data_IF_082056239518
#
_entry.id   IF_082056239518
#
_cell.length_a   1.000
_cell.length_b   1.000
_cell.length_c   1.000
_cell.angle_alpha   90.00
_cell.angle_beta   90.00
_cell.angle_gamma   90.00
#
_symmetry.space_group_name_H-M   'P 1'
#
loop_
_entity.id
_entity.type
_entity.pdbx_description
1 polymer ?
#
# COMPACT_ATOMS: atom_id res chain seq x y z
N UNK A 1 -2.14 -11.63 -27.61
CA UNK A 1 -1.48 -11.06 -26.40
C UNK A 1 -2.77 -10.23 -25.51
N UNK A 2 -2.60 -10.85 -24.53
CA UNK A 2 -3.53 -10.68 -23.70
C UNK A 2 -3.28 -10.30 -22.35
N UNK A 3 -2.45 -9.59 -21.40
CA UNK A 3 -2.06 -9.45 -20.16
C UNK A 3 -3.63 -9.39 -19.40
N UNK A 4 -4.21 -10.55 -18.64
CA UNK A 4 -4.99 -10.84 -17.81
C UNK A 4 -4.39 -10.55 -16.33
N UNK A 5 -4.20 -10.06 -15.87
CA UNK A 5 -3.90 -9.32 -14.15
C UNK A 5 -5.16 -10.23 -13.60
N UNK A 6 -5.00 -11.38 -14.09
CA UNK A 6 -5.90 -12.55 -12.80
C UNK A 6 -4.13 -13.15 -11.98
N UNK A 7 -4.42 -11.99 -11.21
CA UNK A 7 -3.78 -12.83 -9.63
C UNK A 7 -5.19 -13.69 -9.23
N UNK A 8 -5.20 -14.71 -10.17
CA UNK A 8 -5.48 -16.08 -9.64
C UNK A 8 -4.98 -16.45 -8.33
N UNK A 9 -5.92 -16.29 -7.38
CA UNK A 9 -5.56 -16.05 -6.05
C UNK A 9 -5.22 -17.68 -5.87
N UNK A 10 -4.12 -17.86 -5.38
CA UNK A 10 -4.14 -19.74 -5.68
C UNK A 10 -3.46 -19.78 -3.91
N UNK A 11 -4.50 -19.19 -2.88
CA UNK A 11 -4.24 -19.59 -1.30
C UNK A 11 -5.37 -18.77 -0.48
N UNK A 12 -4.93 -18.63 0.85
CA UNK A 12 -6.01 -18.07 1.03
C UNK A 12 -5.17 -16.84 1.80
N UNK A 13 -3.74 -16.43 1.50
CA UNK A 13 -3.13 -15.79 1.86
C UNK A 13 -3.27 -14.21 0.72
N UNK A 14 -3.92 -14.40 -0.26
CA UNK A 14 -4.00 -13.62 -1.19
C UNK A 14 -5.56 -12.86 -1.10
N UNK A 15 -6.07 -13.53 0.08
CA UNK A 15 -7.56 -13.31 0.15
C UNK A 15 -7.59 -11.32 1.28
N UNK A 16 -6.26 -12.36 2.20
CA UNK A 16 -6.06 -11.15 3.37
C UNK A 16 -5.24 -10.05 2.52
N UNK A 17 -4.48 -9.56 1.78
CA UNK A 17 -3.87 -8.23 1.24
C UNK A 17 -4.76 -7.38 0.44
N UNK A 18 -5.34 -8.49 0.45
CA UNK A 18 -7.03 -7.76 -0.57
C UNK A 18 -7.65 -7.11 0.57
N UNK A 19 -7.82 -7.19 1.86
CA UNK A 19 -9.06 -6.52 3.02
C UNK A 19 -8.01 -5.69 4.10
N UNK A 20 -6.67 -5.79 3.89
CA UNK A 20 -6.03 -4.76 4.80
C UNK A 20 -6.08 -3.10 3.40
N UNK A 21 -6.32 -2.11 4.78
CA UNK A 21 -5.87 -0.71 3.90
C UNK A 21 -4.77 -0.10 4.25
N UNK A 22 -4.25 0.87 3.08
CA UNK A 22 -3.24 1.63 3.46
C UNK A 22 -3.19 2.66 4.40
N UNK A 23 -4.85 3.24 4.32
CA UNK A 23 -4.34 4.31 5.38
C UNK A 23 -4.17 3.67 6.68
N UNK A 24 -4.30 2.52 7.36
CA UNK A 24 -3.95 1.25 8.77
C UNK A 24 -2.58 1.23 8.90
N UNK A 25 -2.05 1.54 8.22
CA UNK A 25 -0.42 0.95 7.68
C UNK A 25 0.44 1.82 7.16
N UNK A 26 0.34 3.14 6.67
CA UNK A 26 1.06 4.42 6.42
C UNK A 26 1.69 4.82 7.52
N UNK A 27 2.37 5.58 7.65
CA UNK A 27 2.87 6.40 8.12
C UNK A 27 2.40 8.09 7.88
N UNK A 28 1.50 8.56 9.35
CA UNK A 28 1.24 9.81 8.89
C UNK A 28 2.30 10.76 8.50
N UNK A 29 1.75 12.14 7.32
CA UNK A 29 2.93 12.95 7.24
C UNK A 29 3.02 13.95 9.01
N UNK A 30 4.22 13.91 9.02
CA UNK A 30 5.19 15.12 10.22
C UNK A 30 5.53 14.14 10.98
N UNK A 31 5.34 12.68 10.91
CA UNK A 31 5.60 11.40 12.05
C UNK A 31 7.09 11.46 12.44
N UNK A 32 7.49 11.14 13.55
CA UNK A 32 8.99 10.48 13.35
C UNK A 32 9.45 9.03 12.36
N UNK A 33 9.84 9.65 11.51
CA UNK A 33 10.22 8.04 10.73
C UNK A 33 9.73 8.20 9.02
N UNK A 34 8.71 8.71 8.94
CA UNK A 34 8.21 9.29 7.57
C UNK A 34 9.15 10.30 6.87
N UNK A 35 9.03 10.23 5.76
CA UNK A 35 9.60 11.12 4.03
C UNK A 35 9.38 12.77 4.58
N UNK A 36 10.10 13.15 4.52
CA UNK A 36 10.06 14.77 4.31
C UNK A 36 8.85 14.94 3.16
N UNK A 37 8.03 16.66 3.67
CA UNK A 37 6.68 16.26 2.31
C UNK A 37 7.13 16.86 1.28
N UNK A 38 7.79 17.62 0.89
CA UNK A 38 8.84 17.79 -0.67
C UNK A 38 9.21 16.10 -1.03
N UNK A 39 9.37 15.27 -0.44
CA UNK A 39 10.09 14.14 -1.26
C UNK A 39 8.81 13.21 -1.76
N UNK A 40 7.42 13.43 -0.45
CA UNK A 40 6.65 12.38 -1.28
C UNK A 40 5.71 13.10 -2.15
N UNK A 41 5.46 14.54 -2.09
CA UNK A 41 5.29 15.18 -3.82
C UNK A 41 5.96 14.60 -5.05
N UNK A 42 7.54 14.80 -4.51
CA UNK A 42 8.18 14.25 -5.86
C UNK A 42 7.59 12.86 -5.88
N UNK A 43 7.21 12.25 -5.17
CA UNK A 43 6.70 10.56 -5.60
C UNK A 43 5.70 11.04 -6.23
N UNK A 44 4.60 11.58 -5.69
CA UNK A 44 3.28 11.61 -6.74
C UNK A 44 3.51 12.41 -7.90
N UNK A 45 4.74 13.18 -8.10
CA UNK A 45 5.10 13.43 -9.52
C UNK A 45 5.48 12.58 -10.30
N UNK A 46 6.09 11.85 -9.72
CA UNK A 46 6.69 10.42 -10.66
C UNK A 46 5.82 9.17 -10.67
N UNK A 47 4.73 9.28 -10.10
CA UNK A 47 3.50 8.47 -10.37
C UNK A 47 3.43 7.42 -9.20
N UNK A 48 4.29 7.50 -7.83
CA UNK A 48 4.84 6.74 -7.37
C UNK A 48 4.10 7.20 -6.32
N UNK A 49 2.49 6.74 -6.17
CA UNK A 49 1.55 7.08 -4.97
C UNK A 49 0.13 6.13 -4.90
N UNK A 50 -0.62 5.97 -3.86
CA UNK A 50 -1.43 5.61 -4.12
C UNK A 50 -2.66 5.78 -3.16
N UNK A 51 -3.76 5.83 -3.21
CA UNK A 51 -4.83 6.12 -2.64
C UNK A 51 -5.14 5.86 -0.81
N UNK A 52 -5.11 6.21 0.26
CA UNK A 52 -5.22 5.93 1.20
C UNK A 52 -6.30 4.62 1.77
N UNK A 53 -7.50 4.54 0.90
CA UNK A 53 -8.20 3.72 0.54
C UNK A 53 -8.17 2.42 -0.09
N UNK A 54 -6.68 2.60 -1.01
CA UNK A 54 -6.34 1.57 -1.37
C UNK A 54 -5.80 0.07 -0.38
N UNK A 55 -5.66 -1.18 -1.11
CA UNK A 55 -5.40 -2.08 -0.55
C UNK A 55 -4.01 -2.63 -0.12
N UNK A 56 -3.72 -3.19 0.47
CA UNK A 56 -2.05 -3.38 1.12
C UNK A 56 -2.03 -3.97 -0.74
N UNK A 57 -2.65 -5.18 -1.02
CA UNK A 57 -2.07 -6.19 -1.83
C UNK A 57 -1.69 -4.79 -3.39
N UNK A 58 -2.46 -3.79 -3.83
CA UNK A 58 -2.31 -2.90 -4.85
C UNK A 58 -0.89 -2.20 -4.56
N UNK A 59 -0.69 -1.75 -3.11
CA UNK A 59 0.45 -1.07 -2.40
C UNK A 59 1.95 -2.08 -3.14
N UNK A 60 1.56 -3.34 -2.89
CA UNK A 60 2.69 -4.46 -3.59
C UNK A 60 3.40 -4.26 -4.41
N UNK A 61 1.72 -4.44 -5.65
CA UNK A 61 2.29 -4.09 -7.10
C UNK A 61 3.02 -2.56 -7.42
N UNK A 62 2.94 -1.80 -6.59
CA UNK A 62 3.42 -0.40 -6.91
C UNK A 62 4.73 -0.25 -6.27
N UNK A 63 4.90 -1.13 -5.29
CA UNK A 63 6.71 -1.56 -4.41
C UNK A 63 7.50 -2.13 -5.91
N UNK A 64 6.54 -3.85 -6.23
CA UNK A 64 7.24 -4.26 -7.37
C UNK A 64 7.59 -3.87 -8.52
N UNK A 65 7.13 -2.96 -9.13
CA UNK A 65 6.82 -1.92 -10.41
C UNK A 65 7.80 -1.51 -10.67
N UNK A 66 8.19 -0.30 -9.43
CA UNK A 66 8.55 0.78 -9.23
C UNK A 66 10.34 0.18 -8.54
N UNK A 67 10.14 -0.67 -8.08
CA UNK A 67 11.41 -0.29 -7.12
C UNK A 67 11.34 -0.04 -5.79
N UNK A 68 10.29 0.87 -5.43
CA UNK A 68 10.41 1.91 -4.60
C UNK A 68 10.97 1.52 -3.05
N UNK A 69 11.43 1.97 -2.24
CA UNK A 69 10.93 1.49 -0.88
C UNK A 69 10.03 2.18 0.14
N UNK A 70 8.81 3.35 -0.73
CA UNK A 70 8.59 4.58 0.12
C UNK A 70 7.64 5.07 -0.96
N UNK A 71 6.47 4.47 -0.22
CA UNK A 71 5.23 5.31 -1.54
C UNK A 71 4.45 6.00 -1.43
N UNK A 72 3.78 7.62 -1.68
CA UNK A 72 2.88 8.60 -1.08
C UNK A 72 1.65 8.31 -1.09
N UNK A 73 1.24 8.34 -0.06
CA UNK A 73 -0.16 7.81 0.25
C UNK A 73 -0.85 9.54 0.30
N UNK A 74 -2.03 9.41 -0.51
CA UNK A 74 -2.83 10.74 -1.17
C UNK A 74 -4.70 10.16 -0.80
N UNK A 75 -5.47 10.95 -0.42
CA UNK A 75 -7.07 10.97 -1.17
C UNK A 75 -6.59 11.31 -2.57
N UNK A 76 -6.87 10.39 -3.27
CA UNK A 76 -7.33 10.96 -4.68
C UNK A 76 -8.95 10.57 -4.66
N UNK A 77 -8.96 12.23 -4.71
CA UNK A 77 -10.52 12.75 -4.29
C UNK A 77 -11.13 12.88 -5.99
N UNK A 78 -12.29 13.07 -6.47
CA UNK A 78 -13.01 12.93 -7.64
C UNK A 78 -13.18 13.96 -8.79
N UNK A 79 -13.17 14.29 -10.11
CA UNK A 79 -13.07 15.15 -10.63
C UNK A 79 -12.75 16.75 -10.14
N UNK A 80 -11.98 17.43 -10.26
CA UNK A 80 -11.46 18.50 -9.89
C UNK A 80 -10.71 18.87 -8.74
N UNK A 81 -10.53 18.01 -7.83
CA UNK A 81 -10.19 18.41 -6.28
C UNK A 81 -8.58 18.19 -6.21
N UNK A 82 -8.21 18.68 -5.43
CA UNK A 82 -6.30 18.08 -5.54
C UNK A 82 -6.40 17.26 -4.77
N UNK A 83 -5.30 16.26 -4.67
CA UNK A 83 -4.88 15.12 -4.28
C UNK A 83 -4.60 15.75 -2.90
N UNK A 84 -4.83 15.23 -1.35
CA UNK A 84 -4.67 15.40 -0.33
C UNK A 84 -3.42 14.33 0.18
N UNK A 85 -2.23 14.97 0.65
CA UNK A 85 -0.78 14.08 1.05
C UNK A 85 -1.37 13.48 2.51
N UNK A 86 -1.73 12.16 2.53
CA UNK A 86 -1.61 12.24 4.20
C UNK A 86 -0.50 11.50 4.53
N UNK A 87 0.52 10.96 4.11
CA UNK A 87 1.63 10.52 4.62
C UNK A 87 2.24 9.68 3.82
N UNK A 88 3.16 8.50 4.74
CA UNK A 88 3.72 7.26 3.32
C UNK A 88 3.98 6.18 3.81
N UNK A 89 3.54 5.44 2.60
CA UNK A 89 4.10 3.80 2.96
C UNK A 89 5.09 3.42 2.86
N UNK A 90 5.90 2.88 4.11
CA UNK A 90 6.72 1.99 3.84
C UNK A 90 7.31 0.31 3.36
N UNK A 91 7.98 0.06 2.68
CA UNK A 91 7.95 -0.88 1.76
C UNK A 91 7.75 -2.31 2.92
N UNK A 92 8.64 -1.68 3.99
CA UNK A 92 8.99 -2.82 5.39
C UNK A 92 8.09 -2.68 6.33
N UNK A 93 7.29 -1.32 6.31
CA UNK A 93 5.73 -2.19 7.35
C UNK A 93 4.63 -2.39 6.46
N UNK A 94 4.87 -2.22 5.08
CA UNK A 94 3.77 -3.10 4.03
C UNK A 94 4.21 -4.99 4.51
N UNK A 95 5.58 -5.09 4.48
CA UNK A 95 5.97 -6.78 4.55
C UNK A 95 5.27 -7.48 6.14
N UNK A 96 5.89 -5.93 6.89
CA UNK A 96 5.37 -6.29 8.33
C UNK A 96 3.52 -6.59 8.36
N UNK A 97 3.25 -6.12 7.78
CA UNK A 97 1.37 -5.71 7.69
C UNK A 97 1.01 -7.46 7.41
N UNK A 98 2.00 -7.61 6.22
CA UNK A 98 1.42 -9.00 5.40
C UNK A 98 1.83 -10.11 6.18
N UNK A 99 2.97 -9.97 7.08
CA UNK A 99 3.36 -11.22 7.63
C UNK A 99 2.58 -11.36 8.95
N UNK A 100 2.36 -10.38 9.47
CA UNK A 100 0.95 -10.27 10.64
C UNK A 100 0.21 -10.80 10.49
N UNK A 101 -0.60 -10.29 9.09
CA UNK A 101 -1.79 -11.01 8.73
C UNK A 101 -1.69 -12.50 8.09
N UNK A 102 -0.44 -13.08 7.86
CA UNK A 102 -0.49 -14.19 6.91
C UNK A 102 -0.60 -15.03 8.80
N UNK A 103 0.01 -14.69 9.72
CA UNK A 103 0.34 -15.03 11.03
C UNK A 103 -0.84 -15.39 12.05
N UNK A 104 -1.93 -14.60 11.49
CA UNK A 104 -3.27 -14.95 12.10
C UNK A 104 -4.44 -14.95 11.71
N UNK A 105 -3.97 -15.92 10.29
CA UNK A 105 -4.68 -16.93 9.00
C UNK A 105 -4.05 -18.15 9.61
N UNK A 106 -3.11 -18.61 10.33
CA UNK A 106 -2.55 -19.95 10.46
C UNK A 106 -3.00 -20.48 11.74
N UNK A 107 -3.04 -19.17 12.73
CA UNK A 107 -3.55 -19.47 14.02
C UNK A 107 -5.20 -20.08 14.05
N UNK A 108 -5.63 -19.43 13.26
CA UNK A 108 -7.38 -19.95 13.10
C UNK A 108 -7.26 -21.15 12.25
N UNK A 109 -6.58 -21.85 11.41
CA UNK A 109 -6.70 -23.01 10.71
C UNK A 109 -6.23 -23.61 11.66
N UNK A 110 -5.51 -23.70 12.65
CA UNK A 110 -5.09 -24.65 13.99
C UNK A 110 -5.52 -24.95 15.24
N UNK A 111 -6.60 -23.96 15.74
CA UNK A 111 -8.12 -24.02 16.19
C UNK A 111 -9.01 -24.98 15.80
#
# INVERSE_FOLDING_TARGET
LENRGVHLAAGPQAYLMSTVRVASEMRKLGEKGTAREDQLWALVEDGVYIDGNATLDAAMAIFEQTGSSVIAVVTLAGEGAPPELWGALHHVDALKAFNRALAATAAEEHS
#
